data_IF_327907328120
#
_entry.id   IF_327907328120
#
_cell.length_a   1.000
_cell.length_b   1.000
_cell.length_c   1.000
_cell.angle_alpha   90.00
_cell.angle_beta   90.00
_cell.angle_gamma   90.00
#
_symmetry.space_group_name_H-M   'P 1'
#
loop_
_entity.id
_entity.type
_entity.pdbx_description
1 polymer ?
#
# COMPACT_ATOMS: atom_id res chain seq x y z
N UNK A 1 -42.74 48.29 61.49
CA UNK A 1 -42.41 48.30 62.83
C UNK A 1 -41.30 47.28 63.05
N UNK A 2 -40.42 48.08 63.52
CA UNK A 2 -38.91 47.95 64.05
C UNK A 2 -37.91 47.13 63.32
N UNK A 3 -36.58 47.49 62.97
CA UNK A 3 -35.41 48.17 63.58
C UNK A 3 -34.39 47.13 63.27
N UNK A 4 -33.71 48.19 62.34
CA UNK A 4 -31.78 48.10 62.66
C UNK A 4 -31.54 46.50 63.36
N UNK A 5 -30.25 46.46 63.24
CA UNK A 5 -28.98 46.55 63.16
C UNK A 5 -28.05 46.37 62.85
N UNK A 6 -26.85 46.95 62.27
CA UNK A 6 -25.46 46.84 61.50
C UNK A 6 -25.02 46.35 62.42
N UNK A 7 -23.94 45.34 61.84
CA UNK A 7 -22.49 45.23 62.29
C UNK A 7 -21.38 44.99 60.88
N UNK A 8 -20.91 45.66 61.25
CA UNK A 8 -19.45 46.01 60.26
C UNK A 8 -18.18 44.40 61.24
N UNK A 9 -17.71 44.03 60.14
CA UNK A 9 -16.38 43.38 60.62
C UNK A 9 -15.29 42.72 59.47
N UNK A 10 -14.43 43.71 59.05
CA UNK A 10 -13.00 43.68 59.03
C UNK A 10 -12.86 42.48 58.17
N UNK A 11 -12.03 43.26 56.60
CA UNK A 11 -10.92 43.06 55.78
C UNK A 11 -10.06 42.09 55.97
N UNK A 12 -9.34 40.75 55.67
CA UNK A 12 -8.47 40.30 55.86
C UNK A 12 -7.85 39.81 54.52
N UNK A 13 -7.17 40.15 53.47
CA UNK A 13 -6.71 39.91 52.16
C UNK A 13 -6.28 39.01 52.36
N UNK A 14 -5.89 37.72 52.27
CA UNK A 14 -4.89 36.06 51.89
C UNK A 14 -4.60 36.65 50.39
N UNK A 15 -3.70 36.92 50.23
CA UNK A 15 -2.76 36.81 49.05
C UNK A 15 -2.41 35.42 48.83
N UNK A 16 -3.06 34.57 48.15
CA UNK A 16 -2.58 32.99 48.28
C UNK A 16 -2.46 33.17 46.48
N UNK A 17 -0.62 33.40 46.35
CA UNK A 17 0.27 33.23 45.08
C UNK A 17 0.07 31.80 44.81
N UNK A 18 -0.73 31.28 43.78
CA UNK A 18 -0.71 30.37 43.46
C UNK A 18 0.39 30.01 42.56
N UNK A 19 1.09 29.01 42.96
CA UNK A 19 2.65 28.32 42.23
C UNK A 19 1.67 27.78 41.21
N UNK A 20 1.42 28.08 40.06
CA UNK A 20 0.91 27.37 38.68
C UNK A 20 2.37 26.78 38.44
N UNK A 21 2.30 25.62 38.88
CA UNK A 21 3.84 24.49 38.37
C UNK A 21 3.19 23.71 37.13
N UNK A 22 3.35 24.38 35.94
CA UNK A 22 3.11 24.18 34.57
C UNK A 22 3.98 22.30 34.32
N UNK A 23 3.12 21.85 34.45
CA UNK A 23 3.67 20.05 34.25
C UNK A 23 3.39 20.13 32.55
N UNK A 24 4.84 20.13 31.96
CA UNK A 24 5.02 20.25 30.91
C UNK A 24 4.87 18.46 30.53
N UNK A 25 4.12 18.13 30.34
CA UNK A 25 3.48 16.67 29.71
C UNK A 25 4.87 16.69 28.70
N UNK A 26 5.88 16.09 29.40
CA UNK A 26 6.76 15.19 28.68
C UNK A 26 6.07 14.34 27.85
N UNK A 27 5.20 13.68 27.23
CA UNK A 27 4.59 12.69 26.38
C UNK A 27 6.09 12.15 25.49
N UNK A 28 6.47 11.11 25.79
CA UNK A 28 7.99 10.36 25.32
C UNK A 28 7.21 10.11 23.60
N UNK A 29 7.96 10.99 23.27
CA UNK A 29 8.43 10.87 21.74
C UNK A 29 8.35 9.64 21.14
N UNK A 30 7.07 8.86 20.60
CA UNK A 30 7.01 7.37 20.18
C UNK A 30 8.52 7.06 19.58
N UNK A 31 9.43 6.89 19.48
CA UNK A 31 11.15 6.64 19.54
C UNK A 31 10.97 5.97 17.85
N UNK A 32 11.28 6.29 16.89
CA UNK A 32 11.09 5.55 15.63
C UNK A 32 12.03 4.17 15.67
N UNK A 33 11.46 3.55 15.06
CA UNK A 33 11.77 2.20 15.04
C UNK A 33 12.60 1.88 14.20
N UNK A 34 13.90 1.41 14.40
CA UNK A 34 15.17 1.03 13.13
C UNK A 34 15.36 -0.41 13.14
N UNK A 35 16.56 -0.40 11.99
CA UNK A 35 16.52 -1.39 11.85
C UNK A 35 17.76 -2.30 13.18
N UNK A 36 18.30 -1.90 14.17
CA UNK A 36 18.86 -2.27 15.51
C UNK A 36 17.48 -2.77 16.54
N UNK A 37 15.91 -1.74 16.56
CA UNK A 37 15.27 -2.80 16.95
C UNK A 37 14.46 -3.55 16.54
N UNK A 38 14.85 -4.13 15.27
CA UNK A 38 14.06 -5.07 15.16
C UNK A 38 15.35 -6.12 14.46
N UNK A 39 16.20 -6.15 14.83
CA UNK A 39 17.57 -6.93 14.87
C UNK A 39 16.96 -7.52 16.37
N UNK A 40 17.19 -6.93 17.59
CA UNK A 40 17.00 -6.71 19.06
C UNK A 40 15.57 -7.66 19.28
N UNK A 41 14.56 -7.01 18.27
CA UNK A 41 13.45 -8.30 18.20
C UNK A 41 13.41 -9.61 18.14
N UNK A 42 14.13 -10.05 17.22
CA UNK A 42 14.97 -10.95 16.41
C UNK A 42 13.50 -11.17 15.44
N UNK A 43 12.68 -10.71 15.15
CA UNK A 43 11.58 -10.69 14.04
C UNK A 43 11.29 -9.31 13.41
N UNK A 44 11.16 -9.79 12.19
CA UNK A 44 9.92 -8.83 11.34
C UNK A 44 9.08 -9.20 10.75
N UNK A 45 8.16 -7.97 10.99
CA UNK A 45 6.38 -8.11 10.38
C UNK A 45 6.11 -7.30 9.51
N UNK A 46 6.24 -8.23 7.94
CA UNK A 46 5.66 -7.49 7.16
C UNK A 46 4.26 -7.83 6.30
N UNK A 47 3.84 -6.69 6.01
CA UNK A 47 2.35 -6.91 5.82
C UNK A 47 2.50 -6.93 4.14
N UNK A 48 1.39 -8.29 3.40
CA UNK A 48 1.27 -8.54 1.77
C UNK A 48 0.42 -8.38 1.25
N UNK A 49 -0.13 -8.49 0.01
CA UNK A 49 -1.00 -8.72 -0.59
C UNK A 49 -1.26 -10.32 -0.64
N UNK A 50 -2.16 -10.79 -1.28
CA UNK A 50 -2.06 -12.15 -1.01
C UNK A 50 -3.12 -12.16 -2.37
N UNK A 51 -3.63 -11.74 -2.83
CA UNK A 51 -4.69 -11.57 -4.05
C UNK A 51 -4.21 -10.86 -5.27
N UNK A 52 -3.00 -10.71 -5.48
CA UNK A 52 -1.96 -9.65 -6.33
C UNK A 52 -1.29 -10.63 -7.04
N UNK A 53 -1.60 -11.92 -7.61
CA UNK A 53 -0.51 -12.60 -8.35
C UNK A 53 -0.02 -12.04 -9.41
N UNK A 54 1.37 -11.66 -9.83
CA UNK A 54 2.18 -12.99 -9.35
C UNK A 54 2.77 -12.32 -7.84
N UNK A 55 2.73 -11.11 -7.64
CA UNK A 55 3.34 -10.32 -6.83
C UNK A 55 3.43 -11.29 -5.48
N UNK A 56 2.10 -11.13 -4.87
CA UNK A 56 1.49 -11.91 -4.21
C UNK A 56 0.64 -12.82 -4.09
N UNK A 57 0.57 -13.69 -3.49
CA UNK A 57 -0.38 -15.15 -3.49
C UNK A 57 -0.62 -15.59 -2.67
N UNK A 58 -1.39 -16.77 -2.48
CA UNK A 58 -1.20 -17.81 -1.27
C UNK A 58 -0.66 -19.06 -2.11
N UNK A 59 -0.01 -19.73 -1.39
CA UNK A 59 0.59 -21.50 -2.15
C UNK A 59 -0.12 -22.22 -1.87
N UNK A 60 0.13 -23.59 -2.45
CA UNK A 60 -0.60 -24.74 -2.17
C UNK A 60 -0.78 -25.29 -0.53
N UNK A 61 0.20 -24.54 0.01
CA UNK A 61 0.11 -24.97 1.47
C UNK A 61 -0.24 -23.81 2.49
N UNK A 62 -1.22 -22.61 2.03
CA UNK A 62 -2.06 -21.96 2.43
C UNK A 62 -0.95 -20.78 3.07
N UNK A 63 0.11 -21.16 2.71
CA UNK A 63 1.44 -19.35 2.72
C UNK A 63 1.32 -18.64 1.76
N UNK A 64 1.49 -16.88 2.31
CA UNK A 64 1.68 -15.88 1.55
C UNK A 64 2.82 -16.50 0.68
N UNK A 65 3.41 -16.36 -1.40
CA UNK A 65 4.60 -16.20 -1.49
C UNK A 65 3.98 -15.71 -2.93
N UNK A 66 5.04 -15.42 -3.38
CA UNK A 66 4.95 -14.11 -4.70
C UNK A 66 6.86 -13.38 -4.64
N UNK A 67 6.47 -12.86 -5.97
CA UNK A 67 7.22 -11.60 -5.93
C UNK A 67 7.95 -10.63 -4.47
N UNK A 68 6.71 -10.14 -3.75
CA UNK A 68 6.86 -9.69 -2.34
C UNK A 68 7.21 -10.73 -1.32
N UNK A 69 6.80 -11.44 -1.50
CA UNK A 69 7.39 -12.37 -0.40
C UNK A 69 8.51 -12.89 -0.51
N UNK A 70 9.02 -13.15 -1.96
CA UNK A 70 10.77 -13.18 -1.64
C UNK A 70 11.40 -12.00 -1.63
N UNK A 71 11.01 -11.07 -2.09
CA UNK A 71 11.69 -9.75 -1.81
C UNK A 71 11.85 -9.40 0.38
N UNK A 72 10.59 -10.05 0.31
CA UNK A 72 10.77 -9.66 1.67
C UNK A 72 11.54 -11.08 3.04
N UNK A 73 11.51 -11.97 2.26
CA UNK A 73 12.64 -13.04 2.83
C UNK A 73 13.93 -12.85 2.38
N UNK A 74 13.88 -12.38 1.24
CA UNK A 74 15.39 -11.82 1.36
C UNK A 74 15.88 -10.73 2.36
N UNK A 75 14.75 -9.58 2.63
CA UNK A 75 14.90 -8.75 3.34
C UNK A 75 15.60 -9.14 5.05
N UNK A 76 14.42 -10.02 5.60
CA UNK A 76 14.60 -10.21 6.58
C UNK A 76 15.70 -11.40 6.25
N UNK A 77 16.42 -11.75 5.40
CA UNK A 77 17.75 -12.75 5.85
C UNK A 77 19.03 -11.65 5.59
N UNK A 78 18.66 -10.18 4.49
CA UNK A 78 20.18 -9.35 4.85
C UNK A 78 19.87 -8.65 6.78
N UNK A 79 19.06 -8.65 7.15
CA UNK A 79 18.65 -8.06 8.71
C UNK A 79 19.14 -9.06 9.21
N UNK A 80 19.23 -10.27 8.70
CA UNK A 80 19.47 -11.73 10.11
C UNK A 80 18.45 -11.86 11.55
N UNK A 81 16.98 -11.71 10.87
CA UNK A 81 15.77 -11.72 11.46
C UNK A 81 14.71 -12.85 11.08
N UNK A 82 14.33 -13.66 11.82
CA UNK A 82 12.80 -14.25 11.62
C UNK A 82 12.09 -13.27 10.85
N UNK A 83 11.19 -14.06 9.39
CA UNK A 83 10.18 -12.89 8.66
C UNK A 83 8.95 -13.64 9.29
N UNK A 84 7.85 -12.77 9.55
CA UNK A 84 6.42 -12.60 9.64
C UNK A 84 5.31 -12.02 8.80
N UNK A 85 5.09 -13.17 7.52
CA UNK A 85 4.09 -12.74 6.87
C UNK A 85 2.46 -12.25 6.92
N UNK A 86 2.68 -11.17 7.03
CA UNK A 86 1.22 -11.29 7.71
C UNK A 86 0.14 -10.42 5.86
N UNK A 87 -0.71 -11.14 5.79
CA UNK A 87 -1.48 -10.55 5.13
C UNK A 87 -2.35 -9.49 5.13
N UNK A 88 -2.59 -8.66 3.90
CA UNK A 88 -2.89 -7.84 4.06
C UNK A 88 -4.05 -7.31 2.70
N UNK A 89 -4.91 -6.61 2.77
CA UNK A 89 -6.04 -5.82 2.18
C UNK A 89 -5.29 -4.96 1.23
N UNK A 90 -5.93 -4.42 0.02
CA UNK A 90 -5.65 -2.84 -0.65
C UNK A 90 -5.58 -1.60 0.10
N UNK A 91 -7.24 -1.76 0.97
CA UNK A 91 -7.44 -0.80 1.68
C UNK A 91 -6.94 -0.74 3.22
N UNK A 92 -6.62 -1.86 3.70
CA UNK A 92 -5.88 -1.53 5.17
C UNK A 92 -4.34 -2.03 5.39
N UNK A 93 -3.17 -1.83 4.56
CA UNK A 93 -1.94 -1.28 4.30
C UNK A 93 -1.77 -0.64 4.90
N UNK A 94 -1.97 0.67 4.51
CA UNK A 94 -1.47 1.45 5.63
C UNK A 94 -1.82 1.52 6.53
N UNK A 95 -2.81 1.32 6.90
CA UNK A 95 -3.52 1.52 8.26
C UNK A 95 -2.90 0.67 9.53
N UNK A 96 -2.52 -0.78 8.87
CA UNK A 96 -1.93 -2.00 9.40
C UNK A 96 -0.16 -1.35 10.03
N UNK A 97 -0.11 -0.76 9.04
CA UNK A 97 1.63 0.11 9.23
C UNK A 97 1.48 0.77 10.02
N UNK A 98 0.64 2.09 9.97
CA UNK A 98 0.45 2.63 10.90
C UNK A 98 0.23 2.67 12.45
N UNK A 99 -0.80 1.54 12.64
CA UNK A 99 -1.53 0.96 13.87
C UNK A 99 0.06 -0.10 14.42
N UNK A 100 1.22 -0.13 13.83
CA UNK A 100 2.08 -0.76 14.38
C UNK A 100 1.63 -2.39 14.51
N UNK A 101 0.92 -2.97 13.03
CA UNK A 101 0.41 -4.39 13.25
C UNK A 101 1.89 -4.86 12.16
N UNK A 102 2.35 -4.36 11.36
CA UNK A 102 3.39 -4.69 10.36
C UNK A 102 4.44 -3.24 10.52
N UNK A 103 5.45 -4.10 10.53
CA UNK A 103 6.85 -3.26 10.45
C UNK A 103 6.99 -2.46 9.74
N UNK A 104 7.02 -2.84 8.29
CA UNK A 104 6.97 -2.60 7.16
C UNK A 104 5.87 -3.06 6.04
N UNK A 105 5.70 -2.78 5.06
CA UNK A 105 5.38 -3.10 3.94
C UNK A 105 5.94 -3.51 2.70
N UNK A 106 6.07 -5.04 2.54
CA UNK A 106 6.24 -5.25 1.04
C UNK A 106 4.85 -5.78 0.25
N UNK A 107 3.80 -4.65 -0.33
CA UNK A 107 2.79 -5.28 -0.82
C UNK A 107 2.50 -4.58 -2.33
N UNK A 108 3.17 -4.21 -3.08
CA UNK A 108 3.03 -3.78 -4.34
C UNK A 108 2.70 -2.48 -3.95
N UNK A 109 2.66 -1.56 -3.47
CA UNK A 109 2.39 -0.25 -2.64
C UNK A 109 3.52 0.79 -4.09
N UNK A 110 2.05 1.49 -4.84
CA UNK A 110 3.15 2.50 -5.78
C UNK A 110 3.30 3.85 -5.14
N UNK A 111 4.55 4.08 -5.28
CA UNK A 111 4.94 5.38 -5.15
C UNK A 111 3.68 6.43 -5.77
N UNK A 112 3.01 7.63 -4.29
CA UNK A 112 2.44 8.51 -4.99
C UNK A 112 2.51 9.34 -4.31
N UNK A 113 2.54 10.61 -4.51
CA UNK A 113 2.59 11.79 -3.84
C UNK A 113 1.12 11.76 -2.21
N UNK A 114 0.27 11.41 -2.66
CA UNK A 114 -0.84 11.23 -1.60
C UNK A 114 -0.55 10.36 -0.76
N UNK A 115 0.12 9.31 -1.10
CA UNK A 115 0.32 8.18 -0.03
C UNK A 115 1.99 9.17 0.53
N UNK A 116 2.86 9.55 -0.14
CA UNK A 116 4.12 9.72 0.78
C UNK A 116 3.98 11.01 1.47
N UNK A 117 3.00 11.97 1.55
CA UNK A 117 2.38 12.45 2.96
C UNK A 117 2.02 11.70 4.33
N UNK A 118 1.35 10.75 4.10
CA UNK A 118 1.39 9.50 4.95
C UNK A 118 2.28 8.84 5.45
N UNK A 119 3.12 7.88 4.63
CA UNK A 119 4.16 7.18 4.69
C UNK A 119 5.43 7.69 3.92
N UNK A 120 6.14 6.74 4.71
CA UNK A 120 7.84 6.77 3.90
C UNK A 120 7.94 5.42 2.90
N UNK A 121 8.51 5.99 2.08
CA UNK A 121 8.64 4.89 0.57
C UNK A 121 10.29 4.92 0.56
N UNK A 122 11.22 3.38 0.52
CA UNK A 122 12.03 3.30 -0.17
C UNK A 122 12.55 3.79 -2.00
N UNK A 123 13.67 3.65 -2.33
CA UNK A 123 13.76 3.45 -3.80
C UNK A 123 13.15 2.61 -3.97
N UNK A 124 12.10 2.26 -5.36
CA UNK A 124 11.72 1.62 -6.15
C UNK A 124 12.35 0.11 -5.90
N UNK A 125 11.57 -1.26 -5.53
CA UNK A 125 12.23 -2.67 -5.53
C UNK A 125 11.25 -2.69 -6.85
N UNK A 126 10.01 -2.87 -7.68
CA UNK A 126 9.42 -3.52 -8.50
C UNK A 126 8.43 -2.02 -9.11
N UNK A 127 8.12 -2.45 -10.60
CA UNK A 127 7.41 -1.67 -11.23
C UNK A 127 6.50 -2.54 -11.95
N UNK A 128 5.11 -1.55 -12.31
CA UNK A 128 4.15 -2.02 -13.28
C UNK A 128 3.78 -1.11 -14.29
N UNK A 129 3.06 -1.66 -15.30
CA UNK A 129 2.15 -0.65 -16.23
C UNK A 129 0.86 -1.42 -15.72
N UNK A 130 -0.59 -0.09 -15.49
CA UNK A 130 -1.35 -0.18 -15.28
C UNK A 130 -2.48 0.16 -16.29
N UNK A 131 -2.90 -0.61 -16.85
CA UNK A 131 -4.07 -1.12 -18.01
C UNK A 131 -5.05 -0.81 -18.03
N UNK A 132 -6.23 -0.47 -19.32
CA UNK A 132 -7.20 -0.90 -18.62
C UNK A 132 -7.42 -2.10 -19.80
N UNK A 133 -7.92 -2.98 -19.32
CA UNK A 133 -7.76 -4.33 -19.90
C UNK A 133 -9.17 -5.14 -19.71
N UNK A 134 -10.03 -5.42 -21.41
CA UNK A 134 -11.22 -5.59 -21.40
C UNK A 134 -11.42 -6.56 -22.39
N UNK A 135 -12.83 -7.19 -22.16
CA UNK A 135 -13.20 -7.86 -23.60
C UNK A 135 -12.99 -7.39 -24.71
N UNK A 136 -12.23 -8.53 -25.84
CA UNK A 136 -11.94 -7.76 -27.39
C UNK A 136 -13.14 -7.67 -27.44
N UNK A 137 -14.49 -8.02 -27.29
CA UNK A 137 -15.59 -7.74 -28.50
C UNK A 137 -16.25 -6.11 -27.55
N UNK A 138 -15.59 -5.69 -26.87
CA UNK A 138 -15.66 -4.06 -26.47
C UNK A 138 -15.15 -3.29 -26.88
N UNK A 139 -16.06 -2.61 -27.56
CA UNK A 139 -15.04 -1.21 -28.24
C UNK A 139 -14.87 -0.44 -27.62
N UNK A 140 -13.96 -0.56 -27.24
CA UNK A 140 -12.76 0.48 -25.99
C UNK A 140 -11.52 0.71 -27.12
N UNK A 141 -11.67 1.71 -27.40
CA UNK A 141 -10.28 2.10 -28.23
C UNK A 141 -9.48 2.91 -26.75
N UNK A 142 -9.97 4.09 -26.18
CA UNK A 142 -9.87 5.22 -25.13
C UNK A 142 -11.01 5.48 -24.65
N UNK A 143 -10.90 7.00 -23.17
CA UNK A 143 -11.59 6.78 -22.03
C UNK A 143 -12.86 7.44 -22.52
N UNK A 144 -13.02 8.05 -23.91
CA UNK A 144 -14.25 8.78 -24.23
C UNK A 144 -15.05 7.41 -24.28
N UNK A 145 -14.74 6.05 -24.89
CA UNK A 145 -15.40 5.12 -24.69
C UNK A 145 -16.28 4.26 -23.99
N UNK A 146 -15.35 4.85 -22.46
CA UNK A 146 -15.73 3.86 -21.68
C UNK A 146 -17.51 4.68 -20.84
N UNK A 147 -18.04 5.48 -21.46
CA UNK A 147 -19.60 6.11 -21.71
C UNK A 147 -20.34 4.82 -21.77
N UNK A 148 -21.24 4.64 -20.24
CA UNK A 148 -22.38 3.65 -20.48
C UNK A 148 -21.64 2.14 -20.41
N UNK A 149 -20.14 2.07 -19.89
CA UNK A 149 -19.39 0.87 -19.71
C UNK A 149 -19.17 0.61 -18.41
N UNK A 150 -19.15 -0.63 -17.62
CA UNK A 150 -19.19 -1.13 -16.75
C UNK A 150 -17.88 -1.38 -16.31
N UNK A 151 -17.19 -0.86 -15.56
CA UNK A 151 -15.38 -1.31 -15.32
C UNK A 151 -15.02 -1.41 -14.18
N UNK A 152 -14.81 -2.55 -14.04
CA UNK A 152 -13.93 -3.01 -12.66
C UNK A 152 -12.42 -2.21 -12.09
N UNK A 153 -12.66 -2.18 -10.66
CA UNK A 153 -11.13 -1.83 -10.25
C UNK A 153 -10.81 -2.17 -8.67
N UNK A 154 -9.73 -3.09 -8.38
CA UNK A 154 -9.67 -2.82 -7.08
C UNK A 154 -9.88 -1.54 -6.12
N UNK A 155 -10.70 -1.49 -5.47
CA UNK A 155 -10.17 -0.50 -4.13
C UNK A 155 -9.58 0.54 -3.83
N UNK A 156 -8.88 1.50 -3.46
CA UNK A 156 -8.18 2.20 -2.55
C UNK A 156 -6.78 1.63 -3.89
N UNK A 157 -6.98 1.01 -4.90
CA UNK A 157 -5.55 0.91 -5.52
C UNK A 157 -5.44 2.03 -6.46
N UNK A 158 -3.93 2.08 -7.44
CA UNK A 158 -3.74 2.60 -7.90
C UNK A 158 -4.06 3.09 -9.40
N UNK A 159 -4.76 2.01 -9.74
CA UNK A 159 -5.79 1.33 -10.96
C UNK A 159 -7.48 2.39 -10.33
N UNK A 160 -7.84 2.42 -9.37
CA UNK A 160 -9.15 3.08 -8.93
C UNK A 160 -8.79 4.81 -9.82
N UNK A 161 -7.46 5.32 -8.81
CA UNK A 161 -7.21 6.04 -8.95
C UNK A 161 -7.08 6.96 -10.55
N UNK A 162 -6.29 5.76 -11.20
CA UNK A 162 -5.87 6.22 -12.90
C UNK A 162 -7.67 6.26 -13.26
N UNK A 163 -8.37 5.22 -13.18
CA UNK A 163 -9.29 4.57 -14.35
C UNK A 163 -10.10 6.23 -13.44
N UNK A 164 -10.73 6.52 -12.42
CA UNK A 164 -11.19 7.37 -12.16
C UNK A 164 -11.22 8.61 -12.44
N UNK A 165 -9.90 9.17 -12.37
CA UNK A 165 -9.21 10.38 -13.29
C UNK A 165 -9.24 10.55 -14.66
N UNK A 166 -9.79 9.61 -15.76
CA UNK A 166 -9.74 9.62 -17.07
C UNK A 166 -11.47 8.91 -17.11
N UNK A 167 -12.03 8.33 -16.67
CA UNK A 167 -13.42 8.17 -17.16
C UNK A 167 -14.25 9.30 -17.43
N UNK A 168 -15.21 8.97 -18.26
CA UNK A 168 -15.96 10.38 -18.68
C UNK A 168 -17.42 9.91 -17.51
N UNK A 169 -18.48 11.18 -17.77
CA UNK A 169 -19.56 11.18 -17.11
C UNK A 169 -20.36 9.75 -17.67
N UNK A 170 -21.06 9.10 -16.95
CA UNK A 170 -21.56 8.00 -17.39
C UNK A 170 -20.96 6.64 -17.08
N UNK A 171 -19.77 6.30 -17.30
CA UNK A 171 -18.94 5.18 -16.56
C UNK A 171 -19.54 4.85 -15.37
N UNK A 172 -19.53 3.88 -15.43
CA UNK A 172 -20.14 2.72 -14.12
C UNK A 172 -18.84 2.40 -13.60
N UNK A 173 -18.54 2.86 -12.96
CA UNK A 173 -17.23 2.40 -11.94
C UNK A 173 -17.25 1.36 -10.66
N UNK A 174 -17.42 -0.02 -10.84
CA UNK A 174 -17.15 -1.06 -9.86
C UNK A 174 -15.92 -1.41 -9.14
N UNK A 175 -16.08 -0.98 -7.91
CA UNK A 175 -15.21 -1.27 -6.59
C UNK A 175 -14.76 -2.74 -6.02
N UNK A 176 -14.34 -3.71 -6.55
CA UNK A 176 -14.38 -4.45 -5.69
C UNK A 176 -13.29 -4.47 -4.71
N UNK A 177 -13.41 -5.46 -3.48
CA UNK A 177 -11.83 -5.55 -2.46
C UNK A 177 -10.80 -5.73 -2.88
N UNK A 178 -10.37 -6.68 -3.96
CA UNK A 178 -9.23 -7.09 -4.73
C UNK A 178 -8.92 -6.74 -6.09
N UNK A 179 -7.94 -7.45 -6.48
CA UNK A 179 -7.74 -7.43 -7.79
C UNK A 179 -8.52 -8.73 -8.13
N UNK A 180 -8.12 -9.75 -7.77
CA UNK A 180 -8.88 -11.11 -8.19
C UNK A 180 -10.02 -11.33 -7.81
N UNK A 181 -11.29 -10.46 -7.29
CA UNK A 181 -12.34 -10.16 -7.40
C UNK A 181 -12.92 -9.40 -8.88
N UNK A 182 -12.20 -8.45 -8.70
CA UNK A 182 -12.00 -7.39 -10.37
C UNK A 182 -11.95 -8.63 -11.31
N UNK A 183 -11.01 -9.14 -11.33
CA UNK A 183 -10.38 -10.42 -12.21
C UNK A 183 -11.59 -11.25 -12.63
N UNK A 184 -12.55 -11.83 -11.57
CA UNK A 184 -13.54 -12.61 -11.63
C UNK A 184 -14.55 -11.99 -12.16
N UNK A 185 -14.69 -11.20 -12.26
CA UNK A 185 -15.94 -10.34 -12.12
C UNK A 185 -15.93 -10.06 -14.00
N UNK A 186 -14.44 -9.85 -14.42
CA UNK A 186 -14.75 -9.63 -15.90
C UNK A 186 -15.01 -10.61 -16.61
N UNK A 187 -14.31 -12.00 -15.91
CA UNK A 187 -14.48 -12.95 -16.87
C UNK A 187 -15.54 -13.71 -17.21
N UNK A 188 -16.42 -13.19 -15.69
CA UNK A 188 -17.98 -13.71 -15.88
C UNK A 188 -19.04 -12.41 -16.37
N UNK A 189 -18.23 -11.38 -17.27
CA UNK A 189 -18.93 -10.92 -17.93
C UNK A 189 -20.04 -9.79 -17.19
N UNK A 190 -19.69 -9.73 -15.81
CA UNK A 190 -20.24 -8.66 -14.85
C UNK A 190 -19.78 -7.36 -15.18
N UNK A 191 -18.01 -6.86 -15.24
CA UNK A 191 -17.83 -6.19 -16.23
C UNK A 191 -17.20 -5.72 -17.51
N UNK A 192 -17.23 -5.03 -18.63
CA UNK A 192 -16.78 -5.09 -19.90
C UNK A 192 -15.53 -4.89 -20.24
N UNK A 193 -14.67 -4.16 -18.90
CA UNK A 193 -13.21 -3.89 -18.46
C UNK A 193 -12.71 -3.62 -17.21
N UNK A 194 -11.81 -4.01 -17.03
CA UNK A 194 -11.06 -3.63 -15.80
C UNK A 194 -9.75 -2.49 -15.77
N UNK A 195 -9.54 -2.15 -15.11
CA UNK A 195 -8.38 -1.19 -14.62
C UNK A 195 -7.48 -2.24 -13.72
N UNK A 196 -6.22 -2.56 -14.48
CA UNK A 196 -5.46 -3.78 -13.71
C UNK A 196 -4.10 -3.92 -14.20
N UNK A 197 -3.11 -4.31 -13.44
CA UNK A 197 -1.75 -4.36 -13.88
C UNK A 197 -1.04 -5.47 -15.15
N UNK A 198 -0.92 -5.10 -16.01
CA UNK A 198 -0.24 -6.03 -17.11
C UNK A 198 0.45 -7.14 -16.51
N UNK A 199 0.60 -7.20 -15.49
CA UNK A 199 0.91 -8.65 -14.69
C UNK A 199 -0.49 -9.72 -14.27
N UNK A 200 -1.60 -8.81 -14.04
CA UNK A 200 -2.66 -9.36 -13.97
C UNK A 200 -3.13 -9.70 -15.15
N UNK A 201 -3.51 -9.02 -16.10
CA UNK A 201 -4.18 -9.17 -17.05
C UNK A 201 -3.55 -10.52 -18.01
N UNK A 202 -1.67 -10.41 -17.80
CA UNK A 202 -1.47 -11.78 -18.08
C UNK A 202 -2.34 -13.28 -17.23
N UNK A 203 -2.23 -13.06 -15.80
CA UNK A 203 -2.94 -14.35 -15.52
C UNK A 203 -4.62 -14.14 -15.75
N UNK A 204 -5.00 -13.41 -16.76
CA UNK A 204 -6.61 -13.66 -17.35
C UNK A 204 -5.77 -14.67 -18.67
N UNK A 205 -5.05 -14.12 -19.30
CA UNK A 205 -4.83 -15.04 -20.46
C UNK A 205 -4.72 -15.84 -20.31
N UNK A 206 -3.83 -16.79 -19.35
CA UNK A 206 -3.31 -18.35 -18.74
C UNK A 206 -5.03 -19.06 -18.17
N UNK A 207 -5.72 -18.15 -18.09
CA UNK A 207 -7.00 -18.60 -17.96
C UNK A 207 -8.48 -18.43 -18.55
N UNK A 208 -8.58 -17.76 -19.54
CA UNK A 208 -9.33 -17.40 -20.07
C UNK A 208 -9.48 -17.93 -21.39
N UNK A 209 -10.40 -18.01 -22.24
CA UNK A 209 -10.31 -18.53 -23.23
C UNK A 209 -9.32 -17.79 -24.23
N UNK A 210 -8.24 -18.45 -25.71
CA UNK A 210 -7.26 -17.74 -26.15
C UNK A 210 -8.35 -16.28 -27.03
N UNK A 211 -7.37 -15.75 -26.82
CA UNK A 211 -8.26 -14.01 -27.25
C UNK A 211 -9.52 -13.86 -27.07
N UNK A 212 -9.68 -13.88 -26.10
CA UNK A 212 -11.10 -13.70 -25.52
C UNK A 212 -11.10 -11.95 -24.59
N UNK A 213 -9.72 -11.44 -24.52
CA UNK A 213 -9.43 -10.22 -23.73
C UNK A 213 -8.24 -9.36 -24.70
N UNK A 214 -8.07 -8.32 -24.44
CA UNK A 214 -6.90 -7.58 -24.96
C UNK A 214 -6.77 -6.32 -24.48
N UNK A 215 -5.43 -5.83 -24.40
CA UNK A 215 -5.03 -4.61 -23.75
C UNK A 215 -6.18 -3.25 -24.34
N UNK A 216 -6.60 -2.57 -23.89
CA UNK A 216 -7.20 -1.20 -24.51
C UNK A 216 -6.37 -0.35 -24.61
N UNK A 217 -5.93 0.43 -23.28
CA UNK A 217 -5.17 1.43 -23.18
C UNK A 217 -4.43 1.62 -22.13
N UNK A 218 -2.93 2.36 -21.95
CA UNK A 218 -2.41 2.28 -20.84
C UNK A 218 -3.32 3.07 -19.79
N UNK A 219 -3.40 2.93 -18.63
CA UNK A 219 -4.11 3.98 -17.35
C UNK A 219 -2.67 4.75 -17.16
N UNK A 220 -1.46 3.99 -16.70
CA UNK A 220 -0.60 4.70 -15.68
C UNK A 220 0.79 3.49 -15.86
N UNK A 221 1.95 4.22 -16.03
CA UNK A 221 3.09 3.47 -15.13
C UNK A 221 3.41 3.44 -13.82
N UNK A 222 3.86 3.08 -13.06
CA UNK A 222 3.94 3.32 -11.52
C UNK A 222 5.51 2.17 -11.03
N UNK A 223 5.87 3.18 -10.32
CA UNK A 223 7.12 1.99 -9.62
C UNK A 223 6.60 1.58 -8.19
N UNK A 224 6.95 0.90 -7.14
CA UNK A 224 6.36 0.31 -6.11
C UNK A 224 7.83 0.54 -5.31
N UNK A 225 7.60 0.78 -3.68
CA UNK A 225 8.51 1.04 -2.67
C UNK A 225 7.87 -0.26 -1.67
N UNK A 226 8.97 -0.41 -0.84
CA UNK A 226 8.99 -0.56 0.54
C UNK A 226 8.69 0.39 1.38
N UNK A 227 7.73 0.41 2.57
CA UNK A 227 6.61 1.23 3.06
C UNK A 227 7.26 1.46 4.39
N UNK A 228 7.21 2.27 4.96
CA UNK A 228 7.93 2.24 6.58
C UNK A 228 6.55 3.59 6.70
N UNK A 229 6.46 3.34 8.28
CA UNK A 229 6.29 4.67 8.97
C UNK A 229 6.95 5.90 8.91
N UNK A 230 6.29 7.09 8.54
CA UNK A 230 6.95 8.58 9.17
C UNK A 230 8.18 8.58 9.92
N UNK A 231 9.20 9.66 9.83
CA UNK A 231 10.33 9.55 11.09
C UNK A 231 11.55 8.20 10.97
N UNK A 232 11.57 7.37 10.43
CA UNK A 232 11.91 6.34 10.44
C UNK A 232 13.39 6.29 9.55
N UNK A 233 14.12 7.68 9.18
CA UNK A 233 15.09 7.61 8.80
C UNK A 233 16.21 6.87 8.89
N UNK A 234 16.71 6.04 9.80
CA UNK A 234 18.04 5.05 9.71
C UNK A 234 17.07 3.71 9.35
N UNK A 235 15.80 3.65 9.52
CA UNK A 235 15.44 2.29 8.63
C UNK A 235 14.90 2.39 7.10
N UNK A 236 14.98 4.00 6.49
CA UNK A 236 14.60 4.07 5.07
C UNK A 236 15.94 3.97 4.76
N UNK A 237 17.06 4.33 5.40
CA UNK A 237 18.49 3.95 4.99
C UNK A 237 18.75 2.83 4.53
N UNK A 238 18.65 2.03 5.59
CA UNK A 238 18.95 0.57 5.78
C UNK A 238 18.18 -0.21 4.19
N UNK A 239 16.90 -0.13 4.37
CA UNK A 239 15.69 -0.30 3.19
C UNK A 239 16.37 -0.14 1.95
N UNK A 240 16.65 1.02 1.92
CA UNK A 240 17.26 1.71 0.36
C UNK A 240 18.95 1.22 0.15
N UNK A 241 19.19 0.87 0.98
CA UNK A 241 21.03 0.47 1.07
C UNK A 241 20.55 -1.24 0.62
N UNK A 242 19.23 -1.88 1.49
CA UNK A 242 19.27 -3.36 0.31
C UNK A 242 18.73 -3.15 -0.88
N UNK A 243 17.67 -2.59 -1.14
CA UNK A 243 17.38 -2.03 -2.41
C UNK A 243 18.45 -1.94 -3.58
N UNK A 244 19.31 -0.60 -3.30
CA UNK A 244 20.72 -1.05 -3.99
C UNK A 244 21.73 -1.81 -4.30
N UNK A 245 21.99 -2.69 -3.19
CA UNK A 245 22.73 -3.73 -3.19
C UNK A 245 21.74 -4.55 -4.38
N UNK A 246 21.07 -5.23 -4.04
CA UNK A 246 19.97 -5.95 -4.56
C UNK A 246 19.35 -5.94 -6.33
N UNK A 247 19.01 -4.66 -6.28
CA UNK A 247 19.62 -4.19 -7.71
C UNK A 247 20.33 -4.25 -8.34
N UNK A 248 21.88 -3.78 -8.09
CA UNK A 248 23.09 -3.98 -8.70
C UNK A 248 23.93 -4.97 -8.73
N UNK A 249 23.53 -6.36 -7.81
CA UNK A 249 24.22 -7.28 -7.87
C UNK A 249 22.90 -8.33 -8.78
N UNK A 250 21.84 -7.82 -9.25
CA UNK A 250 20.53 -8.69 -10.26
C UNK A 250 19.85 -9.30 -9.14
N UNK A 251 19.94 -9.87 -8.15
CA UNK A 251 18.74 -10.52 -7.21
C UNK A 251 17.49 -10.16 -7.35
N UNK A 252 17.40 -9.06 -7.33
CA UNK A 252 15.44 -8.39 -7.34
C UNK A 252 15.21 -8.76 -9.07
N UNK A 253 15.95 -8.81 -9.81
CA UNK A 253 15.62 -9.29 -11.47
C UNK A 253 15.20 -10.40 -11.09
N UNK A 254 16.46 -11.24 -10.58
CA UNK A 254 16.37 -12.48 -10.55
C UNK A 254 14.87 -13.08 -9.80
N UNK A 255 14.67 -12.67 -8.83
CA UNK A 255 13.16 -13.09 -8.06
C UNK A 255 12.21 -12.25 -9.45
N UNK A 256 11.98 -11.45 -9.83
CA UNK A 256 11.37 -10.62 -11.08
C UNK A 256 11.05 -11.77 -12.06
N UNK A 257 12.38 -12.27 -12.86
CA UNK A 257 12.08 -12.97 -13.30
C UNK A 257 11.37 -14.03 -12.89
N UNK A 258 11.39 -15.16 -11.62
CA UNK A 258 11.29 -16.06 -11.45
C UNK A 258 9.74 -15.89 -11.30
N UNK A 259 9.33 -14.93 -10.83
CA UNK A 259 7.79 -14.57 -11.00
C UNK A 259 6.98 -13.93 -12.29
N UNK A 260 7.83 -12.51 -12.88
CA UNK A 260 7.11 -12.02 -14.00
C UNK A 260 7.31 -12.62 -15.25
N UNK A 261 8.18 -13.74 -15.22
CA UNK A 261 8.90 -14.34 -16.62
C UNK A 261 9.37 -13.10 -17.74
N UNK A 262 10.15 -11.67 -16.56
CA UNK A 262 10.72 -10.50 -17.53
C UNK A 262 11.42 -10.36 -16.58
N UNK A 263 12.66 -9.51 -17.33
CA UNK A 263 13.29 -8.20 -16.54
C UNK A 263 12.72 -7.13 -16.14
N UNK A 264 13.18 -6.83 -14.66
CA UNK A 264 13.03 -6.05 -13.61
C UNK A 264 13.13 -4.53 -14.79
N UNK A 265 11.79 -4.22 -14.93
CA UNK A 265 11.65 -2.53 -15.56
C UNK A 265 12.95 -1.69 -14.94
N UNK A 266 13.40 -0.70 -15.91
CA UNK A 266 14.32 0.58 -15.28
C UNK A 266 13.30 1.49 -14.44
N UNK A 267 13.57 1.31 -13.04
CA UNK A 267 12.86 2.45 -12.00
C UNK A 267 13.94 3.24 -11.82
N UNK A 268 13.01 4.61 -12.47
CA UNK A 268 13.48 5.94 -12.99
C UNK A 268 12.93 6.49 -11.84
#
# INVERSE_FOLDING_TARGET
MFKHLQRRVFTTSALALGLAVTLSAWAPSAKAQTAADIKKKGELTIGMLVDFPPYGTMNSSNQPDGYDADVARLLAKDLGVKLNLMPVTGPNRIPFLLTNKVDLLVASLAITPERAKQVQFSKPYAAASIVLYGDKKASIKAAADLRGKRVGVARASTQDVALTAVAPEGTEIRRFDDDASAMQALMSGQVDAIGCSTTVAAQIDKRAPANAFENKFLLRQQVMGIVMRPGQAELLKTVNDFVDRNTGNGELNKLYRKWLETDLPKMQ
#
